data_IF_568385283268
#
_entry.id   IF_568385283268
#
_cell.length_a   1.000
_cell.length_b   1.000
_cell.length_c   1.000
_cell.angle_alpha   90.00
_cell.angle_beta   90.00
_cell.angle_gamma   90.00
#
_symmetry.space_group_name_H-M   'P 1'
#
loop_
_entity.id
_entity.type
_entity.pdbx_description
1 polymer ?
#
# COMPACT_ATOMS: atom_id res chain seq x y z
N UNK A 1 5.22 9.50 -12.31
CA UNK A 1 6.59 10.04 -13.43
C UNK A 1 5.82 10.65 -14.71
N UNK A 2 5.88 11.42 -15.40
CA UNK A 2 5.63 12.35 -16.26
C UNK A 2 6.49 12.94 -17.13
N UNK A 3 6.96 12.47 -18.08
CA UNK A 3 8.08 13.08 -19.53
C UNK A 3 7.23 13.50 -20.44
N UNK A 4 7.43 14.50 -21.46
CA UNK A 4 6.97 14.20 -22.48
C UNK A 4 5.18 13.84 -23.03
N UNK A 5 4.41 14.48 -21.82
CA UNK A 5 3.31 13.18 -22.18
C UNK A 5 3.08 11.92 -21.90
N UNK A 6 4.42 11.18 -21.57
CA UNK A 6 4.45 10.11 -21.36
C UNK A 6 4.33 9.94 -20.09
N UNK A 7 3.66 8.56 -19.66
CA UNK A 7 3.74 7.66 -18.39
C UNK A 7 4.19 6.58 -18.07
N UNK A 8 3.87 6.32 -16.88
CA UNK A 8 4.78 5.06 -16.29
C UNK A 8 4.16 4.02 -16.97
N UNK A 9 2.69 4.32 -17.55
CA UNK A 9 1.76 2.74 -18.06
C UNK A 9 2.48 3.04 -19.61
N UNK A 10 3.11 3.73 -20.12
CA UNK A 10 3.68 3.80 -21.64
C UNK A 10 5.39 3.27 -20.97
N UNK A 11 6.03 3.50 -20.63
CA UNK A 11 7.20 3.01 -20.25
C UNK A 11 6.82 1.62 -19.68
N UNK A 12 6.46 0.99 -18.55
CA UNK A 12 6.06 -0.54 -18.69
C UNK A 12 6.07 -1.22 -20.12
N UNK A 13 4.56 -0.80 -20.84
CA UNK A 13 4.39 -0.90 -22.01
C UNK A 13 5.50 -1.42 -22.97
N UNK A 14 6.66 -0.49 -23.53
CA UNK A 14 7.62 -0.38 -23.64
C UNK A 14 9.07 -1.47 -23.46
N UNK A 15 8.69 -1.66 -22.32
CA UNK A 15 9.45 -2.48 -21.05
C UNK A 15 8.69 -3.74 -21.52
N UNK A 16 7.79 -4.09 -21.88
CA UNK A 16 7.30 -5.18 -22.35
C UNK A 16 7.74 -5.99 -23.45
N UNK A 17 8.19 -4.86 -24.06
CA UNK A 17 8.34 -5.56 -25.55
C UNK A 17 9.71 -6.78 -25.69
N UNK A 18 10.65 -6.00 -24.58
CA UNK A 18 12.11 -6.80 -24.64
C UNK A 18 11.73 -7.78 -24.44
N UNK A 19 12.53 -9.06 -25.76
CA UNK A 19 12.43 -10.43 -25.35
C UNK A 19 12.90 -10.93 -24.32
N UNK A 20 13.94 -10.80 -23.59
CA UNK A 20 14.74 -11.42 -22.48
C UNK A 20 14.28 -11.11 -21.11
N UNK A 21 13.29 -9.77 -21.45
CA UNK A 21 12.74 -9.59 -19.85
C UNK A 21 12.17 -10.54 -19.36
N UNK A 22 11.74 -10.78 -18.57
CA UNK A 22 11.21 -11.80 -17.65
C UNK A 22 9.96 -11.50 -16.86
N UNK A 23 10.35 -10.37 -15.56
CA UNK A 23 9.32 -9.27 -15.11
C UNK A 23 9.88 -8.30 -15.24
N UNK A 24 8.49 -7.11 -14.96
CA UNK A 24 8.67 -5.90 -14.70
C UNK A 24 7.90 -5.44 -13.10
N UNK A 25 8.67 -5.00 -12.86
CA UNK A 25 7.97 -4.46 -10.74
C UNK A 25 8.65 -2.81 -10.99
N UNK A 26 7.24 -2.14 -10.45
CA UNK A 26 7.58 -0.54 -10.05
C UNK A 26 7.05 -0.40 -8.72
N UNK A 27 7.50 0.37 -8.29
CA UNK A 27 7.48 1.10 -6.45
C UNK A 27 6.06 2.30 -7.24
N UNK A 28 5.07 2.50 -6.47
CA UNK A 28 4.19 3.61 -6.14
C UNK A 28 4.31 4.43 -5.53
N UNK A 29 4.17 5.65 -5.39
CA UNK A 29 4.18 6.63 -4.53
C UNK A 29 2.90 7.32 -3.60
N UNK A 30 2.16 7.32 -4.74
CA UNK A 30 1.17 7.95 -4.37
C UNK A 30 -0.52 7.15 -4.54
N UNK A 31 -1.78 7.36 -3.89
CA UNK A 31 -2.66 6.64 -4.73
C UNK A 31 -3.20 6.97 -5.64
N UNK A 32 -3.03 8.72 -5.68
CA UNK A 32 -3.65 9.56 -6.35
C UNK A 32 -3.01 9.17 -7.82
N UNK A 33 -2.25 8.76 -8.16
CA UNK A 33 -1.38 8.93 -9.09
C UNK A 33 -1.52 7.16 -9.48
N UNK A 34 -2.73 6.44 -9.51
CA UNK A 34 -3.16 5.25 -10.16
C UNK A 34 -4.05 5.78 -10.98
N UNK A 35 -3.35 5.76 -11.94
CA UNK A 35 -4.10 6.07 -13.26
C UNK A 35 -4.98 4.83 -13.96
N UNK A 36 -6.33 4.70 -14.96
CA UNK A 36 -6.80 4.21 -15.32
C UNK A 36 -5.73 3.40 -16.50
N UNK A 37 -5.12 3.99 -17.26
CA UNK A 37 -4.20 3.36 -17.85
C UNK A 37 -3.10 2.39 -17.31
N UNK A 38 -2.60 3.16 -16.04
CA UNK A 38 -1.95 2.03 -15.28
C UNK A 38 -2.38 0.33 -14.69
N UNK A 39 -3.81 0.87 -14.43
CA UNK A 39 -4.78 -0.28 -14.03
C UNK A 39 -4.88 -1.10 -15.46
N UNK A 40 -5.39 -0.87 -16.65
CA UNK A 40 -4.98 -1.78 -17.58
C UNK A 40 -4.04 -2.50 -17.92
N UNK A 41 -2.63 -1.52 -17.71
CA UNK A 41 -1.42 -2.44 -17.85
C UNK A 41 -1.41 -3.78 -16.83
N UNK A 42 -2.05 -3.29 -15.57
CA UNK A 42 -1.86 -4.62 -14.67
C UNK A 42 -2.82 -6.19 -15.49
N UNK A 43 -3.63 -5.69 -16.17
CA UNK A 43 -4.45 -6.65 -17.08
C UNK A 43 -3.67 -7.17 -17.99
N UNK A 44 -3.45 -6.17 -18.99
CA UNK A 44 -2.87 -6.17 -20.66
C UNK A 44 -1.37 -7.07 -20.97
N UNK A 45 -0.29 -6.60 -19.33
CA UNK A 45 0.72 -7.08 -19.37
C UNK A 45 1.38 -7.87 -18.79
N UNK A 46 1.37 -9.29 -18.99
CA UNK A 46 1.90 -10.48 -18.40
C UNK A 46 2.95 -9.96 -17.87
N UNK A 47 4.08 -9.67 -18.57
CA UNK A 47 5.07 -9.37 -17.73
C UNK A 47 5.58 -8.63 -16.18
N UNK A 48 4.09 -7.96 -16.08
CA UNK A 48 3.72 -7.12 -15.11
C UNK A 48 3.50 -7.66 -14.16
N UNK A 49 4.33 -7.23 -12.92
CA UNK A 49 4.28 -8.58 -11.75
C UNK A 49 2.57 -8.13 -11.26
N UNK A 50 2.00 -9.33 -10.36
CA UNK A 50 0.94 -8.68 -9.66
C UNK A 50 0.89 -8.36 -8.46
N UNK A 51 2.11 -7.64 -7.87
CA UNK A 51 2.49 -7.28 -6.76
C UNK A 51 2.26 -5.78 -6.79
N UNK A 52 1.36 -4.96 -6.06
CA UNK A 52 1.09 -3.12 -5.84
C UNK A 52 1.46 -2.81 -4.50
N UNK A 53 2.54 -1.89 -4.55
CA UNK A 53 3.02 -1.75 -3.39
C UNK A 53 2.14 0.28 -3.28
N UNK A 54 1.33 0.36 -2.51
CA UNK A 54 0.39 1.36 -2.65
C UNK A 54 0.34 1.90 -0.95
N UNK A 55 1.51 2.83 -0.64
CA UNK A 55 0.88 3.33 0.82
C UNK A 55 -0.10 3.94 1.23
N UNK A 56 -1.17 3.93 2.01
CA UNK A 56 -1.85 3.97 2.68
C UNK A 56 -1.61 5.04 3.84
N UNK A 57 -0.80 5.01 4.39
CA UNK A 57 -0.54 5.43 5.83
C UNK A 57 -1.05 5.42 6.75
N UNK A 58 -2.59 5.20 6.83
CA UNK A 58 -3.48 5.10 8.02
C UNK A 58 -5.17 4.80 7.18
N UNK A 59 -6.20 4.24 7.80
CA UNK A 59 -7.20 4.26 7.54
C UNK A 59 -8.52 4.74 8.13
N UNK A 60 -7.60 6.23 8.88
CA UNK A 60 -8.75 7.60 8.59
C UNK A 60 -8.64 8.42 8.29
N UNK A 61 -9.69 8.68 7.91
CA UNK A 61 -9.47 9.99 6.67
C UNK A 61 -9.26 11.14 7.49
N UNK A 62 -9.38 11.11 8.79
CA UNK A 62 -9.14 12.49 9.51
C UNK A 62 -7.82 12.23 9.87
N UNK A 63 -7.08 11.04 9.99
CA UNK A 63 -5.63 11.00 9.86
C UNK A 63 -5.04 11.05 8.80
N UNK A 64 -5.83 10.82 7.63
CA UNK A 64 -4.73 11.16 6.66
C UNK A 64 -4.92 13.24 6.23
N UNK A 65 -5.81 13.39 6.46
CA UNK A 65 -6.21 14.79 6.08
C UNK A 65 -5.14 15.57 6.29
N UNK A 66 -4.95 14.82 8.48
CA UNK A 66 -3.44 15.67 9.29
C UNK A 66 -2.13 15.25 8.96
N UNK A 67 -1.99 14.21 7.93
CA UNK A 67 -0.71 13.98 7.09
C UNK A 67 -0.74 14.72 6.06
N UNK A 68 -1.47 15.73 5.49
CA UNK A 68 -1.84 16.16 3.88
C UNK A 68 -1.99 15.28 2.94
N UNK A 69 -3.06 14.35 3.44
CA UNK A 69 -3.04 13.36 2.28
C UNK A 69 -3.55 13.66 1.77
N UNK A 70 -3.82 13.39 0.24
CA UNK A 70 -4.97 14.20 -1.07
C UNK A 70 -6.27 13.10 -1.07
N UNK A 71 -5.92 11.59 -0.94
CA UNK A 71 -6.66 11.36 -0.45
C UNK A 71 -7.33 10.40 -0.01
N UNK A 72 -8.91 9.88 -0.14
CA UNK A 72 -9.74 9.44 0.69
C UNK A 72 -9.52 7.91 0.96
N UNK A 73 -10.23 7.17 2.00
CA UNK A 73 -10.17 5.29 2.15
C UNK A 73 -11.07 4.88 1.42
N UNK A 74 -12.17 5.96 0.74
CA UNK A 74 -13.11 5.38 -0.13
C UNK A 74 -12.12 5.18 -1.51
N UNK A 75 -11.49 6.33 -1.91
CA UNK A 75 -10.43 6.64 -2.58
C UNK A 75 -9.73 5.06 -3.30
N UNK A 76 -9.31 5.07 -2.04
CA UNK A 76 -7.98 3.67 -2.04
C UNK A 76 -8.70 2.80 -2.35
N UNK A 77 -9.67 2.48 -1.25
CA UNK A 77 -10.99 0.89 -2.06
C UNK A 77 -11.25 0.99 -3.25
N UNK A 78 -11.36 1.92 -3.76
CA UNK A 78 -12.00 1.92 -5.29
C UNK A 78 -10.78 1.23 -6.05
N UNK A 79 -9.92 1.93 -5.49
CA UNK A 79 -8.02 1.57 -6.56
C UNK A 79 -7.58 0.30 -6.68
N UNK A 80 -8.07 -0.11 -5.16
CA UNK A 80 -7.81 -2.04 -4.86
C UNK A 80 -8.57 -2.36 -5.69
N UNK A 81 -10.36 -2.35 -5.56
CA UNK A 81 -11.15 -2.69 -6.00
C UNK A 81 -11.14 -3.04 -7.82
N UNK A 82 -10.40 -1.89 -8.39
CA UNK A 82 -10.48 -2.16 -9.73
C UNK A 82 -9.11 -2.84 -10.72
N UNK A 83 -7.68 -2.52 -9.24
CA UNK A 83 -7.02 -3.55 -9.61
C UNK A 83 -7.00 -4.79 -9.54
N UNK A 84 -8.07 -5.60 -8.28
CA UNK A 84 -8.61 -6.65 -8.02
C UNK A 84 -9.43 -7.12 -9.60
N UNK A 85 -10.22 -6.42 -9.97
CA UNK A 85 -11.13 -6.71 -11.11
C UNK A 85 -10.02 -7.22 -12.32
N UNK A 86 -9.35 -5.87 -12.37
CA UNK A 86 -8.30 -6.08 -13.27
C UNK A 86 -7.18 -7.37 -13.70
N UNK A 87 -6.83 -7.59 -12.52
CA UNK A 87 -6.33 -8.72 -12.74
C UNK A 87 -6.37 -9.50 -10.95
N UNK A 88 -7.29 -10.51 -10.81
CA UNK A 88 -7.32 -11.54 -10.02
C UNK A 88 -6.26 -11.68 -8.99
N UNK A 89 -5.04 -11.95 -9.60
CA UNK A 89 -3.81 -12.35 -8.90
C UNK A 89 -3.35 -11.44 -8.09
N UNK A 90 -3.74 -10.05 -7.88
CA UNK A 90 -3.29 -8.75 -7.74
C UNK A 90 -3.02 -9.03 -6.55
N UNK A 91 -1.98 -8.92 -5.94
CA UNK A 91 -1.77 -8.47 -4.19
C UNK A 91 -1.43 -7.26 -3.95
N UNK A 92 -1.11 -7.10 -2.90
CA UNK A 92 -0.98 -5.70 -2.02
C UNK A 92 -0.02 -5.27 -0.80
N UNK A 93 0.87 -4.44 -0.89
CA UNK A 93 1.87 -4.10 0.16
C UNK A 93 1.46 -3.00 0.42
N UNK A 94 1.68 -2.09 1.28
CA UNK A 94 1.35 -0.86 2.38
C UNK A 94 2.24 -0.54 2.88
N UNK A 95 2.34 0.89 3.80
CA UNK A 95 2.79 1.22 4.42
C UNK A 95 2.14 2.05 5.66
N UNK A 96 2.30 1.86 6.66
CA UNK A 96 1.73 2.58 7.79
C UNK A 96 1.87 3.25 8.84
N UNK A 97 1.54 4.58 9.38
CA UNK A 97 2.50 5.13 10.54
C UNK A 97 1.34 5.11 11.21
N UNK A 98 1.76 4.59 12.60
CA UNK A 98 1.07 4.76 13.58
C UNK A 98 1.32 5.12 14.77
N UNK A 99 0.54 5.75 15.87
CA UNK A 99 0.58 6.78 16.41
C UNK A 99 1.03 8.38 16.29
N UNK A 100 0.10 8.39 15.28
CA UNK A 100 0.44 10.20 14.63
C UNK A 100 -0.64 10.86 15.50
N UNK A 101 0.16 12.35 15.77
CA UNK A 101 -0.53 12.62 16.26
C UNK A 101 -1.91 13.35 16.51
N UNK A 102 -2.54 13.11 17.46
CA UNK A 102 -4.13 12.99 17.82
C UNK A 102 -4.86 11.72 17.12
N UNK A 103 -4.63 10.61 16.93
CA UNK A 103 -5.06 9.68 16.07
C UNK A 103 -5.89 9.53 17.63
N UNK A 104 -7.09 8.73 17.65
CA UNK A 104 -7.68 7.76 18.49
C UNK A 104 -7.80 6.51 18.08
N UNK A 105 -8.45 5.86 19.53
CA UNK A 105 -8.66 4.52 19.30
C UNK A 105 -9.49 4.12 17.88
N UNK A 106 -11.16 5.04 17.80
CA UNK A 106 -11.51 4.79 16.83
C UNK A 106 -10.71 4.58 15.42
N UNK A 107 -9.81 5.74 15.18
CA UNK A 107 -8.81 6.06 14.28
C UNK A 107 -7.81 4.88 13.79
N UNK A 108 -7.43 4.32 14.89
CA UNK A 108 -6.60 3.53 15.00
C UNK A 108 -7.39 1.69 14.36
N UNK A 109 -8.33 1.42 15.42
CA UNK A 109 -9.67 0.67 14.73
C UNK A 109 -10.15 1.10 13.58
N UNK A 110 -10.31 2.13 12.84
CA UNK A 110 -10.38 2.00 11.18
C UNK A 110 -8.71 1.54 10.34
N UNK A 111 -7.81 1.80 11.05
CA UNK A 111 -6.75 1.38 10.62
C UNK A 111 -6.57 -0.07 10.03
N UNK A 112 -7.31 -0.96 11.42
CA UNK A 112 -7.02 -2.43 11.45
C UNK A 112 -8.05 -3.13 10.67
N UNK A 113 -9.11 -2.49 10.42
CA UNK A 113 -10.23 -2.64 9.80
C UNK A 113 -9.79 -2.72 8.02
N UNK A 114 -9.12 -1.55 7.62
CA UNK A 114 -8.29 -1.77 6.28
C UNK A 114 -7.81 -2.43 6.21
N UNK A 115 -6.50 -3.17 6.77
CA UNK A 115 -5.64 -3.94 6.93
C UNK A 115 -6.29 -5.18 6.63
N UNK A 116 -7.38 -5.90 7.34
CA UNK A 116 -8.22 -6.56 6.70
C UNK A 116 -9.17 -6.92 5.80
N UNK A 117 -9.35 -5.59 5.49
CA UNK A 117 -10.70 -5.72 4.11
C UNK A 117 -10.04 -6.00 3.14
N UNK A 118 -8.35 -5.38 3.07
CA UNK A 118 -7.19 -5.03 1.76
C UNK A 118 -7.04 -6.33 1.36
N UNK A 119 -6.35 -7.20 2.73
CA UNK A 119 -5.93 -8.34 2.65
C UNK A 119 -4.02 -7.94 2.52
N UNK A 120 -3.27 -6.95 2.91
CA UNK A 120 -2.10 -7.35 2.88
C UNK A 120 -1.32 -8.21 2.97
N UNK A 121 -0.50 -8.98 1.88
CA UNK A 121 0.38 -9.60 1.67
C UNK A 121 1.79 -9.16 2.22
N UNK A 122 1.53 -8.37 2.65
CA UNK A 122 3.13 -7.76 2.95
C UNK A 122 2.60 -6.02 3.57
N UNK A 123 3.43 -5.58 4.97
CA UNK A 123 2.97 -4.13 5.89
C UNK A 123 3.51 -3.47 6.53
N UNK A 124 4.30 -2.56 6.30
CA UNK A 124 5.44 -1.79 6.77
C UNK A 124 4.85 -0.80 7.83
N UNK A 125 5.26 -1.14 8.97
CA UNK A 125 3.97 -0.10 9.94
C UNK A 125 5.67 0.29 11.04
N UNK A 126 5.54 1.96 10.68
CA UNK A 126 6.46 2.73 11.69
C UNK A 126 5.70 3.27 12.58
N UNK A 127 6.27 3.85 14.24
CA UNK A 127 5.99 4.78 14.99
C UNK A 127 6.08 6.19 13.95
N UNK A 128 5.13 6.79 14.44
CA UNK A 128 5.18 8.30 13.88
C UNK A 128 6.49 9.11 15.00
N UNK A 129 7.56 9.53 14.30
CA UNK A 129 8.54 10.19 14.59
C UNK A 129 8.58 12.02 13.96
N UNK A 130 8.54 12.40 14.55
CA UNK A 130 8.31 13.98 14.62
C UNK A 130 9.51 14.59 13.80
N UNK A 131 9.03 15.14 12.52
CA UNK A 131 10.18 15.59 11.40
C UNK A 131 10.38 16.90 11.91
N UNK A 132 11.27 17.65 11.91
CA UNK A 132 11.59 19.51 11.72
C UNK A 132 10.95 20.03 10.51
N UNK A 133 10.57 20.82 11.00
CA UNK A 133 9.70 21.83 10.07
C UNK A 133 8.70 21.56 9.86
N UNK A 134 8.14 20.78 9.90
CA UNK A 134 6.46 20.08 9.95
C UNK A 134 5.40 20.11 10.80
N UNK A 135 4.18 20.77 10.11
CA UNK A 135 3.37 21.20 11.43
C UNK A 135 3.26 19.92 12.42
N UNK A 136 3.38 18.51 12.19
CA UNK A 136 3.08 17.78 13.02
C UNK A 136 3.78 17.64 13.80
N UNK A 137 5.26 18.07 14.27
CA UNK A 137 6.31 18.07 15.07
C UNK A 137 5.84 19.04 16.12
N UNK A 138 4.50 20.19 15.73
CA UNK A 138 4.19 21.08 16.72
C UNK A 138 3.03 20.34 17.18
N UNK A 139 2.96 19.21 17.46
CA UNK A 139 1.31 19.12 17.67
C UNK A 139 1.94 18.08 19.02
N UNK A 140 0.91 17.71 19.37
CA UNK A 140 0.94 16.93 20.81
C UNK A 140 1.37 15.61 20.62
N UNK A 141 2.34 14.73 20.57
CA UNK A 141 2.30 13.36 20.29
C UNK A 141 1.42 12.25 21.22
N UNK A 142 0.92 11.65 21.32
CA UNK A 142 0.52 10.12 21.64
C UNK A 142 1.36 10.10 22.55
N UNK A 143 0.73 9.75 23.62
CA UNK A 143 1.43 8.79 24.74
C UNK A 143 2.57 7.55 24.22
N UNK A 144 3.93 7.21 24.39
CA UNK A 144 4.50 6.65 23.71
C UNK A 144 4.07 5.25 23.83
N UNK A 145 3.65 4.69 25.09
CA UNK A 145 3.79 3.68 25.23
C UNK A 145 1.79 2.60 24.61
N UNK A 146 1.12 3.79 25.10
CA UNK A 146 -0.11 3.76 23.75
C UNK A 146 0.09 3.31 22.19
N UNK A 147 0.99 4.11 21.86
CA UNK A 147 1.69 4.16 20.53
C UNK A 147 2.55 2.79 20.12
N UNK A 148 3.08 2.38 20.87
CA UNK A 148 3.93 0.80 20.98
C UNK A 148 2.66 0.11 21.06
N UNK A 149 1.86 -0.38 21.70
CA UNK A 149 0.75 -0.75 22.20
C UNK A 149 0.27 -1.22 20.96
N UNK A 150 -0.23 -0.20 20.13
CA UNK A 150 -0.66 0.14 19.42
C UNK A 150 0.35 -0.53 17.97
N UNK A 151 1.17 -0.27 17.61
CA UNK A 151 1.92 -0.74 16.65
C UNK A 151 2.02 -1.86 16.98
N UNK A 152 2.13 -3.23 18.14
CA UNK A 152 1.97 -4.24 18.37
C UNK A 152 0.69 -4.58 17.89
N UNK A 153 -0.25 -4.45 18.12
CA UNK A 153 -1.40 -5.03 18.29
C UNK A 153 -1.83 -4.58 16.50
N UNK A 154 -1.12 -3.93 15.69
CA UNK A 154 -1.11 -3.88 14.45
C UNK A 154 -0.05 -4.80 13.61
N UNK A 155 0.86 -5.22 14.37
CA UNK A 155 1.48 -6.31 13.48
C UNK A 155 1.15 -7.88 13.84
N UNK A 156 0.42 -7.75 14.73
CA UNK A 156 0.02 -8.88 15.09
C UNK A 156 -0.92 -9.17 13.94
N UNK A 157 -2.07 -8.57 13.62
CA UNK A 157 -2.87 -8.25 12.71
C UNK A 157 -2.22 -8.36 10.85
N UNK A 158 -1.45 -7.75 11.14
CA UNK A 158 -0.94 -8.20 9.79
C UNK A 158 0.22 -9.36 9.47
N UNK A 159 0.33 -9.94 10.72
CA UNK A 159 1.27 -10.72 10.45
C UNK A 159 0.01 -12.44 10.29
N UNK A 160 -1.19 -11.93 11.17
CA UNK A 160 -2.00 -12.97 10.68
C UNK A 160 -2.28 -12.90 9.32
N UNK A 161 -3.00 -12.09 8.24
CA UNK A 161 -2.87 -11.87 7.23
C UNK A 161 -2.52 -12.26 6.31
N UNK A 162 -0.58 -12.40 6.17
CA UNK A 162 0.56 -12.48 5.79
C UNK A 162 0.62 -14.26 5.95
N UNK A 163 0.71 -14.72 7.28
CA UNK A 163 1.11 -16.10 7.37
C UNK A 163 -0.13 -17.36 6.41
N UNK A 164 -1.60 -16.63 6.57
CA UNK A 164 -2.89 -16.82 6.16
C UNK A 164 -2.67 -16.99 4.52
N UNK A 165 -1.47 -15.96 3.81
CA UNK A 165 -1.37 -16.13 2.69
C UNK A 165 -0.39 -17.01 2.39
N UNK A 166 0.52 -16.85 3.33
CA UNK A 166 1.64 -17.75 2.88
C UNK A 166 1.52 -19.33 3.02
N UNK A 167 0.26 -19.77 3.94
CA UNK A 167 -0.55 -21.14 3.79
C UNK A 167 -0.53 -21.33 2.38
N UNK A 168 -1.75 -20.52 2.03
CA UNK A 168 -2.44 -20.65 -0.01
C UNK A 168 -1.32 -21.46 -0.53
N UNK A 169 0.36 -20.96 -0.41
CA UNK A 169 1.02 -21.01 -1.26
C UNK A 169 1.94 -22.55 -0.96
N UNK A 170 1.78 -23.33 0.18
CA UNK A 170 2.15 -23.95 0.26
C UNK A 170 1.95 -25.41 -0.82
N UNK A 171 2.44 -25.89 -0.93
CA UNK A 171 2.41 -27.27 -2.33
C UNK A 171 2.66 -26.64 -3.70
N UNK A 172 2.09 -25.90 -3.83
CA UNK A 172 2.11 -24.72 -4.92
C UNK A 172 3.79 -24.22 -5.48
N UNK A 173 4.36 -25.72 -7.26
CA UNK A 173 5.24 -25.01 -7.80
C UNK A 173 5.15 -23.48 -8.56
N UNK A 174 6.60 -23.00 -8.42
CA UNK A 174 6.85 -20.98 -8.71
C UNK A 174 7.51 -21.25 -9.47
N UNK A 175 7.88 -20.41 -10.36
CA UNK A 175 9.20 -20.16 -11.23
C UNK A 175 9.90 -18.89 -10.42
N UNK A 176 11.48 -19.17 -9.69
CA UNK A 176 11.78 -17.82 -9.12
C UNK A 176 13.04 -17.72 -10.14
N UNK A 177 13.62 -16.18 -10.28
CA UNK A 177 14.27 -15.65 -11.07
C UNK A 177 16.30 -15.31 -10.01
N UNK A 178 16.65 -16.22 -10.17
CA UNK A 178 18.06 -15.93 -9.29
C UNK A 178 18.87 -14.74 -9.91
#
# INVERSE_FOLDING_TARGET
>A
YNYKEKKISNLIQEFSKIKDLKRIRYTTSHPIDFTQDLIAAHKEIDKLMPLVHLPVQSGSDKILKKMNRKHTIKNYLEIVGKLKKANPKIEFSSDFIIGYPGETNDDFNKTLKLVEEVGYIDSYSFLYSPRPGTPAAKMNEIDREIAKERLISFQEVANKIKLKYREKLYNRKSSVLF
#
